data_IF_203059278268
#
_entry.id   IF_203059278268
#
_cell.length_a   1.000
_cell.length_b   1.000
_cell.length_c   1.000
_cell.angle_alpha   90.00
_cell.angle_beta   90.00
_cell.angle_gamma   90.00
#
_symmetry.space_group_name_H-M   'P 1'
#
loop_
_entity.id
_entity.type
_entity.pdbx_description
1 polymer ?
#
# COMPACT_ATOMS: atom_id res chain seq x y z
N UNK A 1 -10.93 -15.37 10.35
CA UNK A 1 -10.29 -13.59 9.31
C UNK A 1 -9.64 -13.68 8.55
N UNK A 2 -8.44 -14.84 8.15
CA UNK A 2 -8.10 -14.52 6.47
C UNK A 2 -9.15 -14.61 5.51
N UNK A 3 -9.70 -15.50 5.46
CA UNK A 3 -11.04 -15.92 4.70
C UNK A 3 -11.74 -15.20 4.30
N UNK A 4 -11.98 -14.04 5.33
CA UNK A 4 -13.33 -13.03 5.00
C UNK A 4 -12.55 -11.98 4.32
N UNK A 5 -11.15 -11.51 4.53
CA UNK A 5 -9.90 -10.75 3.85
C UNK A 5 -10.11 -10.99 2.55
N UNK A 6 -9.83 -12.37 2.46
CA UNK A 6 -9.81 -12.78 0.33
C UNK A 6 -10.86 -12.46 0.25
N UNK A 7 -12.21 -12.86 0.39
CA UNK A 7 -13.49 -12.87 0.47
C UNK A 7 -13.53 -11.45 0.07
N UNK A 8 -13.52 -10.36 0.85
CA UNK A 8 -13.35 -8.73 0.57
C UNK A 8 -12.43 -8.45 -0.45
N UNK A 9 -11.42 -8.71 -0.62
CA UNK A 9 -10.37 -8.59 -1.81
C UNK A 9 -10.54 -8.85 -3.06
N UNK A 10 -11.84 -10.00 -3.09
CA UNK A 10 -12.15 -10.47 -4.31
C UNK A 10 -13.29 -10.00 -4.94
N UNK A 11 -14.47 -9.74 -3.61
CA UNK A 11 -15.98 -9.96 -4.35
C UNK A 11 -16.44 -8.42 -3.74
N UNK A 12 -15.73 -7.67 -3.16
CA UNK A 12 -15.82 -6.17 -3.00
C UNK A 12 -14.71 -5.45 -3.66
N UNK A 13 -15.86 -3.91 -3.51
CA UNK A 13 -14.53 -2.71 -3.36
C UNK A 13 -14.85 -2.19 -2.44
N UNK A 14 -14.37 -2.50 -1.46
CA UNK A 14 -14.28 -2.21 -0.23
C UNK A 14 -12.13 -1.76 -0.04
N UNK A 15 -12.30 -0.80 0.65
CA UNK A 15 -10.90 -0.62 0.90
C UNK A 15 -10.45 -1.21 2.38
N UNK A 16 -9.43 -1.98 2.42
CA UNK A 16 -9.16 -2.79 3.92
C UNK A 16 -7.95 -2.11 4.25
N UNK A 17 -7.58 -2.28 5.94
CA UNK A 17 -6.22 -1.61 6.25
C UNK A 17 -6.10 -2.82 7.17
N UNK A 18 -5.38 -3.56 7.21
CA UNK A 18 -5.27 -4.83 7.78
C UNK A 18 -3.83 -4.94 8.18
N UNK A 19 -4.24 -4.75 9.56
CA UNK A 19 -3.36 -4.71 10.59
C UNK A 19 -3.14 -6.28 11.60
N UNK A 20 -1.47 -6.36 11.71
CA UNK A 20 -1.53 -7.94 12.55
C UNK A 20 0.39 -7.80 12.65
N UNK A 21 0.45 -8.78 14.32
CA UNK A 21 1.74 -9.46 13.99
C UNK A 21 2.63 -9.63 13.42
N UNK A 22 3.88 -9.85 13.30
CA UNK A 22 4.48 -10.92 12.90
C UNK A 22 4.02 -12.65 13.21
N UNK A 23 3.81 -13.14 11.91
CA UNK A 23 3.62 -14.53 11.95
C UNK A 23 1.87 -14.82 12.17
N UNK A 24 1.19 -13.62 11.95
CA UNK A 24 -0.38 -13.88 11.67
C UNK A 24 -0.84 -14.29 10.67
N UNK A 25 -0.09 -14.52 9.41
CA UNK A 25 -0.23 -14.90 8.26
C UNK A 25 -0.71 -13.68 6.80
N UNK A 26 0.04 -12.44 7.31
CA UNK A 26 -0.19 -11.65 6.14
C UNK A 26 0.26 -11.95 4.87
N UNK A 27 1.37 -12.22 5.15
CA UNK A 27 2.45 -12.37 3.71
C UNK A 27 1.79 -13.76 3.07
N UNK A 28 1.63 -14.62 3.68
CA UNK A 28 0.41 -15.79 3.29
C UNK A 28 -0.97 -15.38 2.19
N UNK A 29 -1.30 -14.80 2.95
CA UNK A 29 -2.54 -14.10 2.54
C UNK A 29 -2.33 -13.33 1.25
N UNK A 30 -1.70 -12.44 1.01
CA UNK A 30 -0.95 -11.76 -0.34
C UNK A 30 -0.77 -12.99 -1.22
N UNK A 31 0.22 -13.60 -0.81
CA UNK A 31 0.67 -14.64 -1.94
C UNK A 31 -0.56 -15.61 -2.16
N UNK A 32 -1.25 -15.53 -1.33
CA UNK A 32 -2.90 -16.71 -1.88
C UNK A 32 -3.46 -16.33 -2.80
N UNK A 33 -4.04 -14.59 -2.34
CA UNK A 33 -4.70 -13.50 -2.81
C UNK A 33 -4.23 -13.51 -4.41
N UNK A 34 -2.65 -13.24 -4.35
CA UNK A 34 -1.99 -13.03 -5.88
C UNK A 34 -2.48 -14.47 -7.06
N UNK A 35 -2.10 -15.73 -6.18
CA UNK A 35 -2.79 -16.87 -6.92
C UNK A 35 -3.62 -17.12 -7.37
N UNK A 36 -4.91 -16.90 -7.30
CA UNK A 36 -6.52 -17.07 -6.94
C UNK A 36 -7.06 -16.38 -7.48
N UNK A 37 -6.88 -14.52 -7.37
CA UNK A 37 -7.30 -13.47 -8.03
C UNK A 37 -7.56 -13.58 -9.28
N UNK A 38 -9.03 -12.92 -9.65
CA UNK A 38 -9.35 -13.00 -11.12
C UNK A 38 -8.98 -11.05 -11.43
N UNK A 39 -8.59 -10.60 -10.32
CA UNK A 39 -8.89 -9.19 -10.48
C UNK A 39 -7.15 -8.81 -11.20
N UNK A 40 -6.88 -7.43 -12.11
CA UNK A 40 -5.62 -7.05 -12.29
C UNK A 40 -4.84 -6.23 -10.97
N UNK A 41 -4.43 -7.28 -10.12
CA UNK A 41 -3.60 -6.63 -8.99
C UNK A 41 -2.73 -6.36 -8.82
N UNK A 42 -1.75 -5.31 -8.14
CA UNK A 42 -0.31 -5.03 -8.18
C UNK A 42 -0.32 -4.96 -6.84
N UNK A 43 1.27 -5.42 -6.26
CA UNK A 43 1.93 -6.11 -5.04
C UNK A 43 2.60 -5.26 -4.55
N UNK A 44 2.78 -3.80 -4.49
CA UNK A 44 3.29 -2.85 -3.52
C UNK A 44 4.49 -3.00 -2.36
N UNK A 45 5.40 -2.77 -2.01
CA UNK A 45 5.83 -2.46 -0.67
C UNK A 45 6.39 -0.78 -0.47
N UNK A 46 6.77 -0.46 0.53
CA UNK A 46 7.92 1.04 0.59
C UNK A 46 9.18 0.72 0.26
N UNK A 47 9.80 -0.57 0.93
CA UNK A 47 11.05 -0.90 0.85
C UNK A 47 11.57 -2.04 -0.53
N UNK A 48 12.48 -1.98 -0.99
CA UNK A 48 13.24 -3.28 -1.88
C UNK A 48 13.76 -4.38 -1.04
N UNK A 49 13.74 -4.53 0.23
CA UNK A 49 13.78 -5.62 0.98
C UNK A 49 11.99 -6.53 0.88
N UNK A 50 11.44 -5.77 1.40
CA UNK A 50 9.52 -6.04 1.48
C UNK A 50 9.41 -6.55 0.06
N UNK A 51 9.40 -5.83 -1.16
CA UNK A 51 9.43 -5.59 -2.34
C UNK A 51 9.72 -7.40 -3.01
N UNK A 52 10.66 -7.58 -2.31
CA UNK A 52 11.31 -9.02 -2.65
C UNK A 52 10.67 -10.04 -2.14
N UNK A 53 10.53 -10.09 -0.60
CA UNK A 53 9.84 -11.10 -0.15
C UNK A 53 8.15 -11.27 -0.35
N UNK A 54 7.49 -10.30 -0.72
CA UNK A 54 6.18 -10.31 -1.60
C UNK A 54 6.23 -10.81 -3.03
N UNK A 55 7.45 -10.53 -3.59
CA UNK A 55 7.20 -11.07 -5.39
C UNK A 55 6.65 -10.07 -5.83
N UNK A 56 6.83 -8.80 -5.39
CA UNK A 56 6.23 -7.35 -5.65
C UNK A 56 7.48 -6.28 -6.00
N UNK A 57 6.36 -4.99 -6.27
CA UNK A 57 7.61 -4.02 -6.96
C UNK A 57 7.78 -2.91 -5.70
N UNK A 58 8.62 -1.84 -5.74
CA UNK A 58 8.66 -1.30 -4.72
C UNK A 58 7.40 -0.25 -5.28
N UNK A 59 6.68 0.71 -4.21
CA UNK A 59 5.92 2.11 -4.56
C UNK A 59 6.58 2.90 -5.63
N UNK A 60 7.94 3.34 -5.28
CA UNK A 60 9.03 4.05 -6.05
C UNK A 60 9.05 3.55 -7.28
N UNK A 61 9.37 2.46 -7.76
CA UNK A 61 9.43 1.48 -8.51
C UNK A 61 8.37 1.78 -9.80
N UNK A 62 6.88 1.41 -9.63
CA UNK A 62 5.98 0.85 -10.13
C UNK A 62 5.01 2.25 -10.62
N UNK A 63 5.53 3.16 -9.92
CA UNK A 63 4.95 4.72 -10.16
C UNK A 63 6.10 5.18 -10.85
N UNK A 64 7.53 4.95 -11.06
CA UNK A 64 8.06 5.99 -11.41
C UNK A 64 8.55 7.26 -10.72
N UNK A 65 8.43 7.07 -9.37
CA UNK A 65 8.87 8.08 -8.37
C UNK A 65 9.97 8.58 -8.33
N UNK A 66 10.74 9.71 -8.18
CA UNK A 66 12.04 10.06 -7.22
C UNK A 66 11.92 9.89 -5.81
N UNK A 67 13.12 9.83 -5.21
CA UNK A 67 13.24 9.09 -3.56
C UNK A 67 12.57 10.97 -3.31
N UNK A 68 12.04 11.25 -2.65
CA UNK A 68 11.61 12.73 -1.98
C UNK A 68 10.69 13.37 -2.69
N UNK A 69 10.12 12.44 -3.73
CA UNK A 69 8.87 13.50 -4.22
C UNK A 69 7.90 14.08 -3.84
N UNK A 70 6.99 15.08 -4.20
CA UNK A 70 6.08 15.38 -3.21
C UNK A 70 5.03 15.36 -4.52
N UNK A 71 3.55 15.33 -3.59
CA UNK A 71 2.34 15.65 -4.34
C UNK A 71 2.17 16.52 -5.76
N UNK A 72 2.62 17.69 -5.43
CA UNK A 72 2.40 18.73 -6.26
C UNK A 72 3.68 18.39 -7.35
N UNK A 73 4.89 17.41 -7.55
CA UNK A 73 5.56 17.10 -8.57
C UNK A 73 5.10 15.98 -9.27
N UNK A 74 3.85 15.45 -8.64
CA UNK A 74 3.37 14.32 -9.72
C UNK A 74 2.69 14.78 -11.19
N UNK A 75 3.28 14.31 -12.42
CA UNK A 75 3.03 14.72 -13.61
C UNK A 75 2.35 13.29 -14.02
N UNK A 76 1.19 13.65 -15.39
CA UNK A 76 0.60 12.88 -15.93
C UNK A 76 2.08 12.17 -16.78
N UNK A 77 1.72 10.81 -17.12
CA UNK A 77 2.65 10.02 -17.88
C UNK A 77 2.07 10.48 -19.75
N UNK A 78 3.41 10.84 -20.19
CA UNK A 78 3.29 10.74 -21.64
C UNK A 78 2.83 9.30 -22.48
N UNK A 79 3.75 8.47 -22.12
CA UNK A 79 3.30 7.52 -22.69
C UNK A 79 1.99 6.96 -22.72
N UNK A 80 1.14 6.76 -23.58
CA UNK A 80 -0.49 6.36 -23.45
C UNK A 80 -0.48 4.60 -23.10
N UNK A 81 0.50 4.29 -23.82
CA UNK A 81 -0.11 2.48 -23.61
C UNK A 81 0.27 2.54 -21.95
N UNK A 82 1.95 2.83 -21.43
CA UNK A 82 1.69 2.76 -19.86
C UNK A 82 0.68 3.73 -19.07
N UNK A 83 0.01 4.65 -19.55
CA UNK A 83 -1.46 5.00 -18.92
C UNK A 83 -2.52 4.41 -18.99
N UNK A 84 -2.45 3.37 -19.95
CA UNK A 84 -3.91 2.82 -19.93
C UNK A 84 -3.76 1.76 -19.30
N UNK A 85 -2.37 1.11 -19.06
CA UNK A 85 -2.16 0.09 -17.80
C UNK A 85 -2.98 0.27 -16.65
N UNK A 86 -2.66 1.66 -16.32
CA UNK A 86 -3.04 2.18 -14.81
C UNK A 86 -4.58 2.23 -14.91
N UNK A 87 -4.98 2.35 -15.91
CA UNK A 87 -7.00 2.48 -16.10
C UNK A 87 -7.26 0.66 -15.82
N UNK A 88 -6.83 -0.09 -16.01
CA UNK A 88 -7.09 -1.89 -15.96
C UNK A 88 -6.75 -1.84 -14.69
N UNK A 89 -6.43 -1.66 -13.70
CA UNK A 89 -5.58 -2.12 -12.29
C UNK A 89 -7.14 -1.99 -11.44
N UNK A 90 -7.43 -2.80 -10.66
CA UNK A 90 -8.64 -3.32 -10.31
C UNK A 90 -8.02 -3.42 -8.72
N UNK A 91 -6.94 -3.36 -8.46
CA UNK A 91 -6.88 -3.77 -6.81
C UNK A 91 -4.92 -3.24 -7.06
N UNK A 92 -4.78 -2.57 -5.89
CA UNK A 92 -3.66 -2.53 -5.18
C UNK A 92 -3.58 -2.77 -3.60
N UNK A 93 -2.56 -3.48 -3.57
CA UNK A 93 -2.17 -4.47 -2.40
C UNK A 93 -0.85 -3.49 -1.78
N UNK A 94 -0.45 -2.84 -0.75
CA UNK A 94 0.47 -2.49 -0.35
C UNK A 94 0.69 -3.14 0.83
N UNK A 95 1.73 -3.74 0.97
CA UNK A 95 2.38 -4.64 2.00
C UNK A 95 3.32 -4.00 3.17
N UNK A 96 3.75 -3.82 4.12
CA UNK A 96 4.28 -3.22 5.17
C UNK A 96 4.28 -1.59 5.45
N UNK A 97 2.70 -1.14 4.90
CA UNK A 97 2.91 0.03 4.83
C UNK A 97 2.96 0.69 5.74
N UNK A 98 3.39 0.23 7.74
CA UNK A 98 3.85 0.43 8.33
C UNK A 98 5.23 1.88 7.63
N UNK A 99 6.34 1.33 7.08
CA UNK A 99 7.19 2.34 6.49
C UNK A 99 7.51 3.11 5.33
N UNK A 100 5.49 3.19 5.19
CA UNK A 100 5.30 4.14 3.93
C UNK A 100 4.90 5.21 4.95
N UNK A 101 6.05 6.63 4.01
CA UNK A 101 5.91 7.79 4.64
C UNK A 101 4.07 8.53 4.29
N UNK A 102 3.76 9.65 4.62
CA UNK A 102 2.91 9.76 4.43
C UNK A 102 2.42 10.68 2.99
N UNK A 103 3.46 11.58 2.59
CA UNK A 103 3.66 12.00 1.33
C UNK A 103 3.68 11.17 0.12
N UNK A 104 4.28 10.12 0.37
CA UNK A 104 4.41 8.76 -0.85
C UNK A 104 3.02 8.42 -0.63
N UNK A 105 1.93 8.31 0.17
CA UNK A 105 0.68 7.52 0.64
C UNK A 105 0.06 8.97 -0.40
N UNK A 106 0.19 10.08 -0.49
CA UNK A 106 -0.21 11.41 -1.31
C UNK A 106 -0.14 11.45 -2.49
N UNK A 107 0.81 10.94 -2.63
CA UNK A 107 1.74 10.57 -4.40
C UNK A 107 1.25 9.60 -4.82
N UNK A 108 0.63 8.56 -4.22
CA UNK A 108 -0.02 7.54 -5.24
C UNK A 108 -1.54 8.36 -5.90
N UNK A 109 -2.23 8.26 -4.63
CA UNK A 109 -3.69 9.01 -4.74
C UNK A 109 -3.39 9.97 -6.23
N UNK A 110 -2.67 11.12 -5.87
CA UNK A 110 -2.62 11.93 -7.02
C UNK A 110 -2.16 11.42 -8.14
N UNK A 111 -1.18 10.68 -8.21
CA UNK A 111 -0.87 9.68 -9.30
C UNK A 111 -2.37 9.02 -10.09
N UNK A 112 -3.05 8.22 -9.08
CA UNK A 112 -3.72 7.83 -9.59
C UNK A 112 -5.10 8.02 -10.06
N UNK A 113 -5.60 8.98 -9.37
CA UNK A 113 -6.42 10.24 -10.31
C UNK A 113 -5.99 10.84 -11.17
N UNK A 114 -5.05 10.72 -11.86
CA UNK A 114 -4.79 11.48 -13.06
C UNK A 114 -4.28 10.71 -13.90
N UNK A 115 -4.67 9.49 -13.76
CA UNK A 115 -4.02 8.13 -14.88
C UNK A 115 -5.47 6.75 -14.57
N UNK A 116 -6.49 6.82 -14.26
CA UNK A 116 -7.47 6.38 -13.79
C UNK A 116 -8.86 6.89 -14.21
N UNK A 117 -10.09 6.25 -14.25
CA UNK A 117 -11.39 6.48 -15.20
C UNK A 117 -12.26 7.64 -14.15
N UNK A 118 -11.59 7.22 -12.80
CA UNK A 118 -12.34 8.03 -11.70
C UNK A 118 -11.82 8.84 -10.91
N UNK A 119 -11.70 10.22 -11.42
CA UNK A 119 -10.27 11.35 -10.97
C UNK A 119 -10.73 11.90 -9.37
N UNK A 120 -11.81 11.89 -9.32
CA UNK A 120 -12.74 12.61 -8.35
C UNK A 120 -12.42 11.80 -7.06
N UNK A 121 -12.37 10.29 -6.92
CA UNK A 121 -12.66 9.48 -6.02
C UNK A 121 -11.14 8.98 -5.45
N UNK A 122 -10.63 8.58 -4.67
CA UNK A 122 -9.85 8.05 -3.73
C UNK A 122 -9.09 7.52 -4.38
N UNK A 123 -8.07 7.54 -4.61
CA UNK A 123 -6.91 6.86 -5.40
C UNK A 123 -7.57 6.66 -6.47
N UNK A 124 -8.40 7.39 -7.61
CA UNK A 124 -8.58 7.39 -8.66
C UNK A 124 -10.03 5.79 -8.44
N UNK A 125 -10.30 5.71 -7.74
CA UNK A 125 -11.62 4.29 -7.44
C UNK A 125 -10.86 3.15 -7.60
N UNK A 126 -9.44 2.82 -7.93
CA UNK A 126 -8.85 1.73 -7.51
C UNK A 126 -8.95 1.31 -6.15
N UNK A 127 -9.19 -0.24 -5.56
CA UNK A 127 -9.37 -0.63 -4.69
C UNK A 127 -8.11 -0.64 -3.74
N UNK A 128 -7.46 -0.49 -2.96
CA UNK A 128 -6.77 -0.03 -1.60
C UNK A 128 -6.66 -1.22 -1.16
N UNK A 129 -5.84 -1.85 -0.76
CA UNK A 129 -5.49 -2.76 0.73
C UNK A 129 -4.12 -2.56 1.17
N UNK A 130 -3.97 -1.84 2.24
CA UNK A 130 -3.12 -1.52 2.83
C UNK A 130 -2.70 -2.93 3.99
N UNK A 131 -1.48 -2.82 4.23
CA UNK A 131 -1.31 -4.28 5.12
C UNK A 131 0.12 -3.64 5.61
N UNK A 132 -0.07 -4.12 7.81
CA UNK A 132 1.08 -3.53 8.14
C UNK A 132 1.10 -4.10 9.18
N UNK A 133 2.43 -4.06 9.99
CA UNK A 133 2.07 -3.82 11.56
C UNK A 133 2.74 -2.50 12.16
N UNK A 134 1.61 -1.63 13.02
CA UNK A 134 1.94 -0.47 13.37
C UNK A 134 2.78 -0.67 14.68
N UNK A 135 3.67 -1.49 14.91
CA UNK A 135 4.37 -1.82 16.13
C UNK A 135 5.83 -2.29 15.68
N UNK A 136 6.30 -2.53 14.15
CA UNK A 136 7.20 -2.35 13.77
C UNK A 136 7.61 -1.15 12.84
N UNK A 137 9.26 -1.29 12.35
CA UNK A 137 9.35 0.31 12.00
C UNK A 137 8.78 1.36 11.36
N UNK A 138 8.70 2.84 12.36
CA UNK A 138 7.97 3.93 11.62
C UNK A 138 8.84 3.93 9.99
N UNK A 139 8.28 5.29 9.03
CA UNK A 139 9.10 5.66 8.18
C UNK A 139 10.07 6.61 8.61
N UNK A 140 11.07 7.09 7.70
CA UNK A 140 12.28 7.59 8.18
C UNK A 140 11.77 8.91 7.32
N UNK A 141 11.86 9.78 8.04
CA UNK A 141 11.91 11.40 7.40
C UNK A 141 13.53 11.64 8.31
N UNK A 142 14.48 12.60 6.99
CA UNK A 142 15.54 12.77 6.82
C UNK A 142 16.09 14.29 7.74
N UNK A 143 16.74 14.91 8.15
CA UNK A 143 17.09 15.99 8.65
C UNK A 143 16.59 16.79 7.98
N UNK A 144 16.85 16.89 6.49
CA UNK A 144 17.19 17.46 5.29
C UNK A 144 15.75 17.92 5.01
N UNK A 145 15.08 17.28 4.86
CA UNK A 145 13.76 16.78 4.50
C UNK A 145 12.27 17.65 5.63
N UNK A 146 12.98 17.24 6.87
CA UNK A 146 12.38 17.85 8.01
C UNK A 146 11.33 18.76 7.92
N UNK A 147 11.63 19.63 7.80
CA UNK A 147 11.09 20.82 7.74
C UNK A 147 10.22 21.09 6.59
N UNK A 148 10.51 21.09 5.89
CA UNK A 148 9.47 20.83 4.31
C UNK A 148 8.30 19.68 4.64
N UNK A 149 8.79 18.64 5.11
CA UNK A 149 7.72 17.72 5.62
C UNK A 149 6.74 18.10 6.41
N UNK A 150 7.54 18.54 7.65
CA UNK A 150 6.49 19.13 8.68
C UNK A 150 5.46 20.06 8.59
N UNK A 151 5.83 21.07 7.61
CA UNK A 151 4.86 22.17 7.60
C UNK A 151 3.48 21.12 6.58
N UNK A 152 3.64 20.46 6.46
CA UNK A 152 2.37 19.41 5.62
C UNK A 152 1.82 18.21 6.18
N UNK A 153 2.79 17.39 6.90
CA UNK A 153 2.00 16.45 7.61
C UNK A 153 2.64 16.74 9.29
N UNK A 154 1.82 16.24 10.21
CA UNK A 154 1.99 16.57 11.98
C UNK A 154 2.72 14.91 12.14
N UNK A 155 2.63 13.97 10.94
CA UNK A 155 3.66 13.11 11.20
C UNK A 155 4.28 12.05 10.16
N UNK A 156 5.09 11.18 10.23
CA UNK A 156 5.66 10.41 8.68
C UNK A 156 4.57 9.57 8.71
N UNK A 157 3.85 8.92 9.66
CA UNK A 157 3.24 7.42 9.32
C UNK A 157 2.32 7.56 8.24
N UNK A 158 1.69 6.62 7.22
CA UNK A 158 0.67 6.53 6.24
C UNK A 158 -0.48 7.25 6.62
N UNK A 159 -1.28 6.98 7.73
CA UNK A 159 -2.51 7.12 8.18
C UNK A 159 -2.67 8.93 8.25
N UNK A 160 -1.09 9.18 8.06
CA UNK A 160 -1.42 11.00 8.59
C UNK A 160 -1.65 11.50 7.34
N UNK A 161 -1.20 10.45 6.07
CA UNK A 161 -1.50 11.30 4.55
C UNK A 161 -3.19 12.30 4.49
N UNK A 162 -3.29 13.02 3.45
CA UNK A 162 -4.51 13.30 3.08
C UNK A 162 -5.26 12.52 2.07
N UNK A 163 -4.94 11.80 1.54
CA UNK A 163 -5.80 10.46 0.78
C UNK A 163 -6.27 9.34 2.27
N UNK A 164 -5.37 9.03 2.60
CA UNK A 164 -5.85 8.26 3.59
C UNK A 164 -6.93 8.69 4.67
N UNK A 165 -7.23 9.92 4.93
CA UNK A 165 -7.73 10.94 6.28
C UNK A 165 -8.86 10.64 5.55
N UNK A 166 -9.11 10.80 4.10
CA UNK A 166 -10.51 11.34 3.25
C UNK A 166 -11.20 10.17 2.61
N UNK A 167 -10.78 8.77 2.74
CA UNK A 167 -11.47 7.51 2.09
C UNK A 167 -11.91 6.82 3.03
N UNK A 168 -12.87 6.23 3.09
CA UNK A 168 -13.40 4.99 3.60
C UNK A 168 -12.76 3.55 3.60
N UNK A 169 -12.03 3.17 4.39
CA UNK A 169 -11.74 1.69 4.49
C UNK A 169 -12.44 0.72 5.90
N UNK A 170 -12.40 -0.38 5.45
CA UNK A 170 -12.62 -1.45 6.62
C UNK A 170 -11.50 -1.68 7.17
N UNK A 171 -11.02 -1.73 8.55
CA UNK A 171 -9.85 -1.77 9.22
C UNK A 171 -9.97 -3.16 10.05
N UNK A 172 -9.41 -3.94 9.86
CA UNK A 172 -9.23 -5.23 10.49
C UNK A 172 -7.91 -6.12 10.71
N UNK A 173 -7.82 -6.57 12.40
CA UNK A 173 -6.74 -6.84 12.64
C UNK A 173 -6.44 -8.45 13.19
N UNK A 174 -5.59 -8.93 12.83
CA UNK A 174 -4.79 -10.41 13.04
C UNK A 174 -4.59 -10.76 14.08
N UNK A 175 -5.52 -10.87 15.09
CA UNK A 175 -4.42 -11.42 16.27
C UNK A 175 -4.33 -12.81 16.31
N UNK A 176 -4.61 -13.76 15.24
CA UNK A 176 -4.16 -15.00 15.61
C UNK A 176 -2.93 -15.31 14.82
N UNK A 177 -1.62 -15.45 15.83
CA UNK A 177 -0.29 -15.97 15.64
C UNK A 177 0.01 -17.74 14.79
N UNK A 178 0.15 -17.63 13.77
CA UNK A 178 0.11 -19.36 13.44
C UNK A 178 1.71 -19.72 12.90
N UNK A 179 2.42 -19.11 13.68
CA UNK A 179 4.38 -19.11 13.85
C UNK A 179 3.89 -20.77 14.32
N UNK A 180 4.80 -21.33 13.16
CA UNK A 180 5.08 -23.01 13.83
C UNK A 180 5.89 -22.82 14.90
N UNK A 181 5.46 -23.27 15.79
CA UNK A 181 6.42 -23.92 16.87
C UNK A 181 7.63 -24.56 16.20
N UNK A 182 8.76 -23.99 16.21
CA UNK A 182 9.68 -25.14 15.39
C UNK A 182 9.98 -25.78 16.78
N UNK A 183 9.63 -26.92 17.31
CA UNK A 183 10.15 -28.14 18.02
C UNK A 183 11.72 -28.53 17.28
N UNK A 184 12.57 -28.50 18.39
CA UNK A 184 13.94 -28.59 17.78
C UNK A 184 14.90 -28.11 17.49
N UNK A 185 15.54 -27.32 18.42
CA UNK A 185 16.82 -26.75 18.69
C UNK A 185 17.51 -27.36 19.55
N UNK A 186 17.82 -28.51 19.34
CA UNK A 186 18.68 -29.45 20.39
C UNK A 186 20.00 -28.77 20.13
#
# INVERSE_FOLDING_TARGET
DLLRILDLMENSKDNLFVSGRAGTGKSTMVDHFRLHTKKNCVILAPTGVAALNIKGQTIHSFFGFKPGVMPSEIKQIKNKQKATMFKEIDIIVVDEVSMARADLIDCMDVFLRMHTSEPFEPFGGVQMIFIGDLYQLPPVVTDYESKVFYERYDSPYFFDSKAFKSFNFRFIELNTVYRQKEENFV
#
